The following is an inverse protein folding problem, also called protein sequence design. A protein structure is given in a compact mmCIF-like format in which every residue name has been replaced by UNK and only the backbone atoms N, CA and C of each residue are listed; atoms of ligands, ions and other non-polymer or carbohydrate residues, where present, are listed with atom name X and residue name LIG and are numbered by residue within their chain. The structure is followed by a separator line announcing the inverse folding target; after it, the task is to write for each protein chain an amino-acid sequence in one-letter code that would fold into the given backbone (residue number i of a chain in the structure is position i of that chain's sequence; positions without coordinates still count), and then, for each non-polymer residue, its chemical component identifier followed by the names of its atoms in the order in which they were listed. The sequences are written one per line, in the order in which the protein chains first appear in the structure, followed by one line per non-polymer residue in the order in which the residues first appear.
data_IF_405308989145
#
_entry.id   IF_405308989145
#
_cell.length_a   1.000
_cell.length_b   1.000
_cell.length_c   1.000
_cell.angle_alpha   90.00
_cell.angle_beta   90.00
_cell.angle_gamma   90.00
#
_symmetry.space_group_name_H-M   'P 1'
#
loop_
_entity.id
_entity.type
_entity.pdbx_description
1 polymer ?
#
# COMPACT_ATOMS: atom_id res chain seq x y z
N UNK A 1 11.66 -7.72 -9.19
CA UNK A 1 10.38 -7.07 -8.55
C UNK A 1 10.06 -5.71 -9.07
N UNK A 2 8.73 -5.61 -8.41
CA UNK A 2 8.54 -3.78 -9.22
C UNK A 2 9.49 -2.88 -8.06
N UNK A 3 9.73 -1.72 -9.34
CA UNK A 3 10.88 -0.78 -9.02
C UNK A 3 10.34 0.73 -9.49
N UNK A 4 9.68 1.70 -8.34
CA UNK A 4 8.90 3.09 -8.47
C UNK A 4 9.83 3.36 -10.19
N UNK A 5 11.85 3.45 -9.71
CA UNK A 5 12.24 4.27 -10.60
C UNK A 5 12.78 3.86 -11.81
N UNK A 6 12.43 2.78 -12.25
CA UNK A 6 12.71 2.16 -13.91
C UNK A 6 11.82 2.33 -14.44
N UNK A 7 12.00 2.94 -15.52
CA UNK A 7 11.41 3.07 -17.28
C UNK A 7 9.88 2.02 -16.92
N UNK A 8 9.21 2.82 -17.61
CA UNK A 8 7.81 2.27 -17.60
C UNK A 8 7.26 1.08 -16.90
N UNK A 9 7.44 1.44 -15.33
CA UNK A 9 6.53 1.30 -14.27
C UNK A 9 6.00 2.20 -13.83
N UNK A 10 4.46 1.94 -13.41
CA UNK A 10 3.70 3.11 -13.19
C UNK A 10 2.57 2.65 -12.26
N UNK A 11 2.40 3.53 -11.46
CA UNK A 11 0.74 3.73 -10.53
C UNK A 11 -0.13 2.94 -11.34
N UNK A 12 -0.98 1.95 -11.36
CA UNK A 12 -2.30 2.14 -12.11
C UNK A 12 -3.46 1.80 -11.16
N UNK A 13 -3.40 2.04 -9.86
CA UNK A 13 -4.46 1.78 -8.60
C UNK A 13 -3.80 2.17 -7.30
N UNK A 14 -4.69 3.08 -6.93
CA UNK A 14 -4.68 3.46 -5.48
C UNK A 14 -5.72 3.60 -4.32
N UNK A 15 -5.76 3.44 -3.33
CA UNK A 15 -6.59 3.39 -2.72
C UNK A 15 -6.32 3.96 -1.03
N UNK A 16 -7.37 4.53 -0.46
CA UNK A 16 -7.27 5.00 1.08
C UNK A 16 -8.33 4.20 1.47
N UNK A 17 -8.07 3.99 2.91
CA UNK A 17 -9.00 4.07 4.36
C UNK A 17 -8.77 5.08 5.16
N UNK A 18 -9.84 5.16 6.12
CA UNK A 18 -10.10 6.00 6.94
C UNK A 18 -11.07 5.74 7.95
N UNK A 19 -10.69 6.10 8.99
CA UNK A 19 -12.12 6.02 10.17
C UNK A 19 -13.02 7.20 10.58
N UNK A 20 -14.58 7.09 10.14
CA UNK A 20 -15.48 8.23 10.27
C UNK A 20 -16.50 8.20 10.89
N UNK A 21 -16.86 8.57 11.96
CA UNK A 21 -17.82 8.76 13.23
C UNK A 21 -17.92 7.18 13.52
N UNK A 22 -16.55 6.76 13.79
CA UNK A 22 -16.97 4.98 14.81
C UNK A 22 -16.54 4.19 13.04
N UNK A 23 -17.46 4.51 12.23
CA UNK A 23 -17.27 3.47 10.80
C UNK A 23 -15.84 3.58 9.91
N UNK A 24 -15.06 2.66 9.59
CA UNK A 24 -14.17 1.85 8.43
C UNK A 24 -14.62 2.57 7.32
N UNK A 25 -14.24 2.94 6.57
CA UNK A 25 -14.49 3.67 5.09
C UNK A 25 -12.84 3.21 4.08
N UNK A 26 -13.00 3.21 2.91
CA UNK A 26 -12.14 3.06 1.97
C UNK A 26 -13.07 2.93 0.49
N UNK A 27 -11.74 3.42 -0.19
CA UNK A 27 -12.14 3.66 -1.85
C UNK A 27 -10.95 3.11 -2.20
N UNK A 28 -10.97 2.40 -3.72
CA UNK A 28 -10.09 1.81 -4.72
C UNK A 28 -10.45 2.29 -5.65
N UNK A 29 -9.27 2.90 -6.54
CA UNK A 29 -9.55 3.59 -7.88
C UNK A 29 -8.40 3.82 -8.86
N UNK A 30 -8.55 3.74 -10.06
CA UNK A 30 -7.66 3.63 -11.11
C UNK A 30 -7.06 4.63 -11.12
N UNK A 31 -5.40 4.61 -11.07
CA UNK A 31 -4.80 6.14 -11.10
C UNK A 31 -4.35 6.57 -12.27
N UNK A 32 -4.79 7.99 -12.39
CA UNK A 32 -4.62 8.84 -13.74
C UNK A 32 -3.84 9.98 -12.94
N UNK A 33 -2.31 9.71 -13.93
CA UNK A 33 -1.67 10.76 -13.54
C UNK A 33 -1.94 12.06 -14.29
N UNK A 34 -2.74 12.02 -14.93
CA UNK A 34 -3.32 13.30 -16.27
C UNK A 34 -4.40 13.94 -15.88
N UNK A 35 -5.04 13.36 -14.80
CA UNK A 35 -6.15 14.10 -13.77
C UNK A 35 -5.08 15.03 -12.77
N UNK A 36 -5.20 16.49 -12.59
CA UNK A 36 -4.66 17.30 -12.01
C UNK A 36 -5.26 17.19 -10.59
N UNK A 37 -6.97 16.85 -10.78
CA UNK A 37 -7.57 17.18 -8.95
C UNK A 37 -6.95 15.99 -8.60
N UNK A 38 -6.96 14.89 -9.38
CA UNK A 38 -6.65 13.28 -8.47
C UNK A 38 -4.84 13.39 -7.85
N UNK A 39 -4.04 14.08 -8.96
CA UNK A 39 -3.11 13.98 -8.02
C UNK A 39 -3.07 15.25 -7.31
N UNK A 40 -2.86 16.29 -7.40
CA UNK A 40 -3.26 17.20 -5.93
C UNK A 40 -3.70 16.55 -4.60
N UNK A 41 -5.05 15.95 -5.41
CA UNK A 41 -5.87 15.14 -4.00
C UNK A 41 -4.76 14.70 -3.14
N UNK A 42 -4.27 13.58 -4.25
CA UNK A 42 -2.82 12.87 -3.29
C UNK A 42 -1.93 13.35 -2.61
N UNK A 43 -1.41 14.40 -3.27
CA UNK A 43 -0.55 15.20 -2.82
C UNK A 43 -0.84 16.22 -1.23
N UNK A 44 -2.14 16.29 -1.30
CA UNK A 44 -2.41 16.57 0.20
C UNK A 44 -2.65 15.55 0.90
N UNK A 45 -3.01 14.66 0.74
CA UNK A 45 -2.88 13.15 1.84
C UNK A 45 -1.53 12.72 2.09
N UNK A 46 -0.72 12.85 1.20
CA UNK A 46 0.75 12.80 1.68
C UNK A 46 0.90 13.37 2.69
N UNK A 47 1.12 14.86 2.34
CA UNK A 47 2.25 15.93 2.61
C UNK A 47 1.44 16.67 3.91
N UNK A 48 -0.24 17.44 3.90
CA UNK A 48 -0.68 17.74 4.92
C UNK A 48 -1.86 17.04 5.70
N UNK A 49 -2.27 15.87 5.05
CA UNK A 49 -2.93 14.67 5.72
C UNK A 49 -2.86 14.72 7.43
N UNK A 50 -3.46 13.95 7.77
CA UNK A 50 -3.13 13.25 9.29
C UNK A 50 -2.39 11.97 9.09
N UNK A 51 -1.74 11.94 10.17
CA UNK A 51 -0.46 10.43 10.09
C UNK A 51 -0.77 9.43 9.06
N UNK A 52 -0.69 9.07 7.80
CA UNK A 52 -0.30 8.28 7.29
C UNK A 52 -0.03 6.53 7.75
N UNK A 53 -0.88 5.61 7.47
CA UNK A 53 -0.96 4.20 7.94
C UNK A 53 -0.42 3.20 6.90
N UNK A 54 0.29 2.26 6.59
CA UNK A 54 0.74 1.58 5.40
C UNK A 54 0.93 0.22 5.84
N UNK A 55 0.96 -0.68 4.61
CA UNK A 55 1.81 -1.96 5.02
C UNK A 55 3.28 -1.76 4.08
N UNK A 56 4.38 -1.47 4.96
CA UNK A 56 5.72 -1.09 4.07
C UNK A 56 5.48 -0.21 3.52
N UNK A 57 5.88 0.78 4.28
CA UNK A 57 5.56 2.48 3.96
C UNK A 57 6.23 3.12 3.29
N UNK A 58 7.78 2.82 3.37
CA UNK A 58 8.98 2.88 2.33
C UNK A 58 8.26 2.38 0.98
N UNK A 59 7.90 1.15 0.96
CA UNK A 59 7.37 0.99 -0.46
C UNK A 59 6.09 2.13 -0.73
N UNK A 60 5.43 2.45 -0.26
CA UNK A 60 4.10 3.42 -0.73
C UNK A 60 4.54 4.61 -0.78
N UNK A 61 5.79 5.20 0.01
CA UNK A 61 6.16 6.54 0.05
C UNK A 61 7.09 6.63 -1.64
N UNK A 62 8.24 5.41 -1.80
CA UNK A 62 8.83 5.19 -3.16
C UNK A 62 7.87 5.01 -4.10
N UNK A 63 6.89 4.78 -4.33
CA UNK A 63 5.98 4.63 -5.35
C UNK A 63 4.95 6.22 -5.46
N UNK A 64 4.64 7.01 -4.84
CA UNK A 64 4.24 8.03 -4.74
C UNK A 64 5.20 9.17 -4.84
N UNK A 65 6.39 8.90 -4.38
CA UNK A 65 7.88 9.94 -5.13
C UNK A 65 7.80 10.16 -6.51
N UNK A 66 7.80 8.74 -6.93
CA UNK A 66 8.01 8.80 -8.05
C UNK A 66 7.11 8.09 -9.14
N UNK A 67 6.09 8.17 -8.84
CA UNK A 67 5.33 7.51 -10.14
C UNK A 67 4.10 8.32 -9.73
N UNK A 68 3.35 9.39 -8.91
CA UNK A 68 2.55 9.42 -8.71
C UNK A 68 2.11 10.85 -9.31
N UNK A 69 3.24 11.39 -10.85
CA UNK A 69 3.17 12.79 -11.12
C UNK A 69 3.07 13.91 -10.27
N UNK A 70 3.34 13.80 -9.70
CA UNK A 70 3.85 14.73 -8.05
C UNK A 70 4.97 15.43 -8.96
N UNK A 71 5.60 15.24 -9.60
CA UNK A 71 6.64 16.27 -10.05
C UNK A 71 7.72 15.51 -10.18
N UNK A 72 9.32 16.38 -10.08
CA UNK A 72 10.46 15.77 -10.23
C UNK A 72 10.87 14.78 -9.21
N UNK A 73 12.01 14.26 -9.40
CA UNK A 73 12.73 12.89 -8.49
C UNK A 73 13.00 13.83 -7.20
N UNK A 74 12.57 15.44 -6.89
CA UNK A 74 12.72 16.49 -6.20
C UNK A 74 12.05 16.61 -5.42
N UNK A 75 10.45 16.05 -5.48
CA UNK A 75 9.79 16.41 -4.64
C UNK A 75 10.13 15.79 -3.10
N UNK A 76 9.99 16.64 -1.82
CA UNK A 76 10.08 16.38 -0.89
C UNK A 76 9.30 14.63 -0.33
N UNK A 77 10.41 14.10 0.30
CA UNK A 77 9.93 12.63 0.67
C UNK A 77 9.03 12.54 1.70
N UNK A 78 7.80 11.94 1.82
CA UNK A 78 6.19 11.90 2.41
C UNK A 78 6.78 11.65 4.09
N UNK A 79 6.75 12.42 4.98
CA UNK A 79 7.28 12.06 6.28
C UNK A 79 6.19 12.07 7.38
N UNK A 80 4.90 12.30 6.63
CA UNK A 80 3.77 12.41 7.99
C UNK A 80 3.43 10.79 8.18
N UNK A 81 4.21 9.63 8.15
CA UNK A 81 3.89 8.22 8.27
C UNK A 81 3.99 8.05 9.59
N UNK A 82 2.81 7.40 10.47
CA UNK A 82 2.73 7.30 11.57
C UNK A 82 3.13 6.14 12.30
N UNK A 83 2.32 4.89 11.09
CA UNK A 83 2.21 4.20 11.37
C UNK A 83 2.73 2.76 10.20
N UNK A 84 3.52 1.62 10.51
CA UNK A 84 4.01 0.69 9.02
C UNK A 84 3.50 -0.61 9.88
N UNK A 85 2.15 -1.37 8.96
CA UNK A 85 1.86 -2.65 9.92
C UNK A 85 2.45 -4.11 9.68
N UNK A 86 3.72 -3.73 8.60
CA UNK A 86 4.93 -4.34 8.31
C UNK A 86 5.50 -4.33 9.20
N UNK A 87 6.04 -3.16 9.76
CA UNK A 87 7.01 -3.04 10.58
C UNK A 87 6.60 -3.50 12.24
N UNK A 88 5.36 -2.97 12.48
CA UNK A 88 4.65 -3.34 13.80
C UNK A 88 4.71 -5.19 14.02
N UNK A 89 4.60 -5.78 13.14
CA UNK A 89 3.94 -6.79 12.98
C UNK A 89 5.64 -8.04 13.32
N UNK A 90 6.66 -7.17 12.59
CA UNK A 90 8.33 -7.54 12.79
C UNK A 90 8.52 -7.63 14.05
N UNK A 91 8.02 -6.71 14.93
CA UNK A 91 8.23 -6.18 16.14
C UNK A 91 7.64 -6.92 17.40
N UNK A 92 6.41 -7.32 16.57
CA UNK A 92 5.50 -7.54 17.61
C UNK A 92 6.41 -9.24 17.70
N UNK A 93 6.76 -10.09 16.43
CA UNK A 93 7.08 -11.32 16.51
C UNK A 93 8.00 -11.27 15.22
N UNK A 94 9.33 -11.38 15.20
CA UNK A 94 10.38 -11.59 14.16
C UNK A 94 10.34 -12.85 13.21
N UNK A 95 9.87 -14.03 13.81
CA UNK A 95 9.73 -15.50 13.06
C UNK A 95 8.40 -15.60 12.55
N UNK A 96 7.83 -14.64 12.34
CA UNK A 96 6.58 -14.79 11.86
C UNK A 96 7.12 -14.28 10.22
N UNK A 97 5.81 -14.66 9.19
CA UNK A 97 5.97 -13.82 7.97
C UNK A 97 5.41 -12.43 7.90
N UNK A 98 5.93 -11.60 7.63
CA UNK A 98 5.18 -9.93 7.42
C UNK A 98 4.30 -9.24 6.59
N UNK A 99 3.71 -10.42 5.67
CA UNK A 99 3.05 -10.29 4.55
C UNK A 99 1.43 -9.73 5.16
N UNK A 100 1.14 -8.64 4.51
CA UNK A 100 -0.27 -8.31 4.61
C UNK A 100 -1.67 -9.47 4.42
N UNK A 101 -1.66 -9.75 3.33
CA UNK A 101 -2.67 -11.28 3.53
C UNK A 101 -1.96 -12.53 5.01
N UNK A 102 -1.21 -12.65 5.14
CA UNK A 102 -0.81 -13.30 6.53
C UNK A 102 -0.93 -12.99 7.56
N UNK A 103 -0.97 -11.34 7.88
CA UNK A 103 -1.60 -11.11 8.75
C UNK A 103 -2.88 -10.91 9.13
N UNK A 104 -3.69 -10.46 8.12
CA UNK A 104 -5.12 -10.15 7.64
C UNK A 104 -5.52 -11.85 8.27
N UNK A 105 -5.27 -12.67 7.91
CA UNK A 105 -5.63 -14.08 8.37
C UNK A 105 -5.58 -14.58 9.63
N UNK A 106 -4.39 -14.59 10.23
CA UNK A 106 -3.72 -14.67 11.22
C UNK A 106 -4.65 -13.09 12.65
N UNK A 107 -4.85 -12.63 12.33
CA UNK A 107 -5.06 -11.45 13.43
C UNK A 107 -6.68 -10.98 12.78
N UNK A 108 -7.28 -11.40 11.67
CA UNK A 108 -8.85 -10.68 11.33
C UNK A 108 -10.07 -11.92 10.98
N UNK A 109 -8.88 -12.91 10.67
CA UNK A 109 -9.55 -14.33 9.95
C UNK A 109 -9.86 -14.34 8.54
N UNK A 110 -9.55 -13.44 8.25
CA UNK A 110 -10.01 -12.86 6.99
C UNK A 110 -9.13 -13.78 5.72
N UNK A 111 -9.53 -14.72 4.65
CA UNK A 111 -9.10 -15.16 3.59
C UNK A 111 -9.50 -14.66 2.74
N UNK A 112 -8.93 -14.86 0.97
CA UNK A 112 -9.03 -15.19 0.27
C UNK A 112 -9.79 -13.46 -0.88
N UNK A 113 -9.19 -12.38 -0.06
CA UNK A 113 -10.25 -11.69 -0.33
C UNK A 113 -9.69 -10.98 -2.16
N UNK A 114 -8.52 -11.09 -2.28
CA UNK A 114 -7.73 -10.97 -3.26
C UNK A 114 -8.09 -12.04 -4.12
N UNK A 115 -9.02 -13.05 -4.11
CA UNK A 115 -8.97 -14.05 -4.80
C UNK A 115 -9.82 -13.84 -6.69
N UNK A 116 -10.10 -12.42 -6.45
CA UNK A 116 -10.52 -11.91 -7.88
C UNK A 116 -9.45 -11.23 -9.10
N UNK A 117 -8.77 -10.74 -7.97
CA UNK A 117 -7.58 -9.94 -8.62
C UNK A 117 -6.21 -10.92 -8.89
N UNK A 118 -5.75 -11.97 -7.79
CA UNK A 118 -5.46 -12.57 -8.42
C UNK A 118 -5.77 -13.65 -9.30
N UNK A 119 -7.11 -14.19 -9.67
CA UNK A 119 -7.22 -14.76 -11.01
C UNK A 119 -6.75 -14.29 -12.25
N UNK A 120 -7.07 -12.94 -12.47
CA UNK A 120 -6.88 -12.15 -13.33
C UNK A 120 -5.63 -11.74 -13.64
N UNK A 121 -4.42 -11.84 -12.53
CA UNK A 121 -3.53 -11.53 -12.52
C UNK A 121 -2.52 -13.45 -13.20
N UNK A 122 -3.25 -14.21 -12.12
CA UNK A 122 -2.30 -15.48 -12.68
C UNK A 122 -2.69 -16.00 -14.25
N UNK A 123 -3.91 -15.08 -14.68
CA UNK A 123 -4.34 -15.81 -16.61
C UNK A 123 -3.16 -15.12 -17.22
N UNK A 124 -2.20 -14.76 -16.88
CA UNK A 124 -0.73 -13.92 -18.10
C UNK A 124 -0.25 -15.21 -17.95
N UNK A 125 0.24 -15.50 -19.53
CA UNK A 125 1.02 -16.87 -19.32
C UNK A 125 2.10 -17.21 -19.07
N UNK A 126 1.85 -18.39 -18.78
CA UNK A 126 3.18 -19.63 -18.04
C UNK A 126 4.86 -19.31 -18.66
N UNK A 127 5.58 -18.34 -17.98
CA UNK A 127 6.89 -17.94 -18.67
C UNK A 127 6.90 -16.85 -18.81
N UNK A 128 5.61 -15.63 -17.91
CA UNK A 128 5.85 -14.36 -18.12
C UNK A 128 6.42 -14.30 -16.17
N UNK A 129 7.11 -14.03 -16.14
CA UNK A 129 8.15 -13.43 -14.46
C UNK A 129 6.97 -12.63 -14.55
N UNK A 130 6.33 -12.83 -13.33
CA UNK A 130 5.64 -11.47 -12.36
C UNK A 130 6.39 -10.89 -12.14
N UNK A 131 7.65 -11.52 -11.70
CA UNK A 131 8.50 -10.48 -11.20
C UNK A 131 9.21 -9.54 -12.25
N UNK A 132 9.40 -9.90 -13.09
CA UNK A 132 9.79 -9.26 -14.26
C UNK A 132 9.13 -8.57 -15.24
N UNK A 133 7.80 -9.24 -15.26
CA UNK A 133 6.69 -8.35 -16.48
C UNK A 133 5.31 -7.90 -15.25
N UNK A 134 5.85 -6.49 -14.48
CA UNK A 134 4.61 -6.37 -13.38
C UNK A 134 3.06 -6.16 -14.55
N UNK A 135 2.10 -7.37 -14.37
CA UNK A 135 0.49 -7.71 -15.22
C UNK A 135 0.52 -6.30 -14.77
N UNK A 136 0.66 -5.47 -14.16
CA UNK A 136 -0.33 -4.16 -14.28
C UNK A 136 0.57 -3.36 -15.09
N UNK A 137 2.16 -3.12 -16.19
CA UNK A 137 2.52 -2.34 -16.96
C UNK A 137 2.16 -2.98 -18.10
N UNK A 138 1.34 -3.87 -18.18
CA UNK A 138 1.03 -4.98 -19.55
C UNK A 138 -0.34 -4.73 -19.88
N UNK A 139 -1.16 -3.46 -18.78
CA UNK A 139 -2.14 -2.98 -19.32
C UNK A 139 -2.82 -2.38 -19.97
N UNK A 140 -1.41 -1.13 -20.36
CA UNK A 140 -1.89 -0.64 -21.44
C UNK A 140 -2.35 -1.27 -23.03
N UNK A 141 -1.91 -2.39 -23.22
CA UNK A 141 -2.28 -3.50 -24.50
C UNK A 141 -3.52 -4.36 -24.05
N UNK A 142 -3.93 -4.05 -23.07
CA UNK A 142 -5.32 -5.36 -22.75
C UNK A 142 -6.68 -4.84 -22.66
N UNK A 143 -7.57 -5.62 -23.52
CA UNK A 143 -8.60 -5.56 -23.54
C UNK A 143 -9.46 -6.20 -22.28
N UNK A 144 -10.37 -5.30 -21.42
CA UNK A 144 -11.02 -6.26 -20.23
C UNK A 144 -10.84 -6.16 -19.05
N UNK A 145 -9.78 -5.14 -18.65
CA UNK A 145 -9.13 -5.57 -17.28
C UNK A 145 -10.06 -4.98 -16.56
N UNK A 146 -10.32 -6.05 -15.39
CA UNK A 146 -11.04 -5.74 -14.56
C UNK A 146 -11.38 -4.64 -13.56
N UNK A 147 -11.51 -3.19 -13.63
CA UNK A 147 -10.82 -2.25 -13.00
C UNK A 147 -12.10 -2.40 -11.18
N UNK A 148 -12.84 -2.66 -12.01
CA UNK A 148 -13.34 -2.83 -10.54
C UNK A 148 -13.47 -3.63 -9.39
N UNK A 149 -12.47 -5.20 -9.80
CA UNK A 149 -12.11 -6.04 -9.39
C UNK A 149 -10.74 -5.30 -8.25
N UNK A 150 -10.03 -4.78 -9.40
CA UNK A 150 -9.05 -4.36 -8.85
C UNK A 150 -8.96 -3.19 -8.18
N UNK A 151 -9.81 -2.29 -8.16
CA UNK A 151 -10.12 -1.12 -7.19
C UNK A 151 -10.53 -1.63 -5.69
N UNK A 152 -11.36 -2.77 -6.09
CA UNK A 152 -11.94 -2.91 -4.99
C UNK A 152 -11.06 -4.10 -4.17
N UNK A 153 -10.01 -4.08 -4.59
CA UNK A 153 -8.80 -5.24 -3.82
C UNK A 153 -8.00 -4.20 -3.28
N UNK A 154 -7.64 -3.43 -3.99
CA UNK A 154 -6.81 -2.55 -3.64
C UNK A 154 -7.39 -1.72 -2.38
N UNK A 155 -9.07 -1.32 -2.25
CA UNK A 155 -9.44 -0.53 -1.12
C UNK A 155 -9.59 -1.58 0.00
N UNK A 156 -9.77 -2.70 -0.06
CA UNK A 156 -9.71 -4.01 0.61
C UNK A 156 -8.29 -3.67 1.36
N UNK A 157 -7.09 -4.04 0.51
CA UNK A 157 -5.83 -3.88 1.24
C UNK A 157 -5.45 -2.57 2.46
N UNK A 158 -5.94 -1.36 1.65
CA UNK A 158 -5.93 -0.66 2.89
C UNK A 158 -6.53 -0.70 3.87
N UNK A 159 -8.11 -0.98 3.83
CA UNK A 159 -8.92 -1.07 4.50
C UNK A 159 -8.47 -2.42 6.06
N UNK A 160 -7.79 -3.38 5.56
CA UNK A 160 -7.24 -4.03 6.30
C UNK A 160 -6.03 -3.24 6.65
N UNK A 161 -5.42 -2.67 6.18
CA UNK A 161 -3.95 -2.18 7.09
C UNK A 161 -4.54 -1.24 8.14
N UNK A 162 -5.63 -0.56 8.18
CA UNK A 162 -6.11 0.36 9.21
C UNK A 162 -6.81 -0.74 10.14
N UNK A 163 -7.42 -1.78 10.08
CA UNK A 163 -7.97 -3.10 11.28
C UNK A 163 -6.80 -3.52 12.06
N UNK A 164 -5.43 -3.98 10.80
CA UNK A 164 -4.11 -4.75 11.42
C UNK A 164 -3.75 -3.36 12.54
N UNK A 165 -3.67 -2.37 11.90
CA UNK A 165 -3.10 -1.17 13.21
C UNK A 165 -3.45 -0.68 14.54
N UNK A 166 -5.19 -1.43 14.46
CA UNK A 166 -5.90 -0.94 15.74
C UNK A 166 -5.45 -2.31 16.59
N UNK A 167 -5.58 -3.36 15.78
CA UNK A 167 -5.47 -4.74 16.63
C UNK A 167 -3.84 -4.78 16.79
N UNK A 168 -2.63 -3.96 16.03
CA UNK A 168 -1.41 -4.34 16.59
C UNK A 168 -1.11 -3.06 17.33
N UNK A 169 -1.52 -1.89 17.78
CA UNK A 169 -0.87 -1.30 18.38
C UNK A 169 -1.30 -1.27 20.39
N UNK A 170 -2.24 -2.06 20.51
CA UNK A 170 -1.93 -2.52 22.11
C UNK A 170 -1.57 -4.22 22.58
N UNK A 171 -0.71 -4.93 21.01
CA UNK A 171 -0.15 -5.80 21.13
C UNK A 171 1.57 -5.64 21.77
N UNK A 172 1.88 -4.72 21.54
CA UNK A 172 3.23 -3.88 21.64
C UNK A 172 3.14 -3.53 23.09
N UNK A 173 4.29 -4.00 23.63
CA UNK A 173 4.80 -3.86 25.26
C UNK A 173 5.33 -2.43 25.15
N UNK A 174 5.65 -2.23 26.16
CA UNK A 174 6.59 -0.29 26.18
C UNK A 174 7.37 -0.47 25.46
N UNK A 175 8.44 -1.59 25.70
CA UNK A 175 9.68 -1.45 24.96
C UNK A 175 9.96 -1.36 23.21
N UNK A 176 8.61 -2.72 22.59
CA UNK A 176 8.67 -3.09 21.66
C UNK A 176 7.92 -1.86 20.85
N UNK A 177 7.36 -0.72 21.45
CA UNK A 177 6.78 0.15 20.85
C UNK A 177 8.07 1.27 20.90
N UNK A 178 8.74 1.55 21.69
CA UNK A 178 9.76 2.60 21.51
C UNK A 178 11.36 1.52 20.63
N UNK A 179 10.93 0.69 20.44
CA UNK A 179 11.94 -0.06 19.53
C UNK A 179 11.36 0.25 18.04
N UNK A 180 10.03 0.15 17.89
CA UNK A 180 9.10 0.29 16.64
C UNK A 180 9.33 2.34 16.29
N UNK A 181 9.11 2.86 17.27
CA UNK A 181 9.41 4.22 17.17
C UNK A 181 10.60 4.32 16.19
N UNK A 182 11.41 4.07 17.18
CA UNK A 182 12.79 3.94 16.74
C UNK A 182 13.00 3.88 14.95
N UNK A 183 12.19 2.44 14.60
CA UNK A 183 12.70 2.04 13.30
C UNK A 183 11.69 3.23 12.59
N UNK A 184 10.72 3.06 12.87
CA UNK A 184 9.77 4.19 12.20
C UNK A 184 10.88 5.61 11.77
N UNK A 185 11.38 5.77 12.65
CA UNK A 185 12.38 7.02 12.35
C UNK A 185 13.70 7.10 11.60
N UNK A 186 14.08 5.86 11.87
CA UNK A 186 14.76 5.37 10.70
C UNK A 186 14.68 5.25 9.42
N UNK A 187 13.41 4.50 9.24
CA UNK A 187 12.43 4.43 7.82
C UNK A 187 12.55 5.97 7.07
N UNK A 188 11.90 6.86 7.97
CA UNK A 188 11.50 7.77 7.27
C UNK A 188 13.23 8.86 6.93
N UNK A 189 13.96 8.60 7.68
CA UNK A 189 15.57 9.57 7.57
C UNK A 189 16.09 8.86 6.04
N UNK A 190 15.58 7.54 5.58
CA UNK A 190 16.31 7.36 4.40
C UNK A 190 15.53 8.11 2.90
#
# INVERSE_FOLDING_TARGET
GLKPHRDGHRIVAASLAWRSKGEYKAIGFKWDPDCPELVEGWKRVLYNGPGLIAHKADFEACWSRFRSGLGSTRSPWPTNWSWDTCLAAHVIDNNQKVGLKFHTYCELGVLGYDAAADRWLSSFMPGENPDSCNAFNLLKSRVGVPWGEIAYYCGLDSLYTIYLRDTQEPMLSPDQMRAFEFFMEGMLAL
#
